data_IF_733127638835
#
_entry.id   IF_733127638835
#
_cell.length_a   1.000
_cell.length_b   1.000
_cell.length_c   1.000
_cell.angle_alpha   90.00
_cell.angle_beta   90.00
_cell.angle_gamma   90.00
#
_symmetry.space_group_name_H-M   'P 1'
#
loop_
_entity.id
_entity.type
_entity.pdbx_description
1 polymer ?
#
# COMPACT_ATOMS: atom_id res chain seq x y z
N UNK A 1 19.81 5.17 -2.28
CA UNK A 1 19.65 4.09 -0.38
C UNK A 1 18.01 4.51 -0.05
N UNK A 2 17.70 3.21 0.93
CA UNK A 2 16.49 2.95 1.46
C UNK A 2 16.83 3.18 2.65
N UNK A 3 15.78 4.21 3.33
CA UNK A 3 15.71 4.53 4.56
C UNK A 3 14.34 3.80 4.83
N UNK A 4 14.61 3.08 6.22
CA UNK A 4 12.92 2.08 6.83
C UNK A 4 12.86 2.44 8.29
N UNK A 5 11.91 2.39 8.66
CA UNK A 5 10.98 2.74 10.03
C UNK A 5 9.88 1.75 10.37
N UNK A 6 9.99 1.26 11.12
CA UNK A 6 8.31 0.71 11.80
C UNK A 6 7.36 1.29 12.28
N UNK A 7 6.43 1.06 12.34
CA UNK A 7 4.90 1.56 13.06
C UNK A 7 4.55 0.88 13.23
N UNK A 8 3.77 0.94 15.02
CA UNK A 8 2.77 -0.08 15.41
C UNK A 8 1.74 0.75 15.11
N UNK A 9 1.07 -0.36 14.52
CA UNK A 9 -0.52 0.00 14.64
C UNK A 9 -1.34 -1.26 15.41
N UNK A 10 -2.66 -1.20 15.39
CA UNK A 10 -3.67 -1.98 16.14
C UNK A 10 -3.80 -3.57 15.35
N UNK A 11 -3.28 -3.61 14.18
CA UNK A 11 -2.83 -4.76 13.35
C UNK A 11 -1.06 -5.46 13.56
N UNK A 12 -0.74 -4.86 14.75
CA UNK A 12 0.67 -5.42 14.44
C UNK A 12 1.65 -4.44 13.86
N UNK A 13 2.76 -4.55 14.13
CA UNK A 13 3.85 -4.02 13.50
C UNK A 13 3.94 -4.08 11.69
N UNK A 14 3.85 -2.55 11.45
CA UNK A 14 4.45 -2.27 10.11
C UNK A 14 5.59 -1.72 10.02
N UNK A 15 6.23 -2.06 8.92
CA UNK A 15 8.23 -1.83 8.19
C UNK A 15 7.54 -0.87 6.77
N UNK A 16 7.79 0.50 7.33
CA UNK A 16 7.79 1.66 5.93
C UNK A 16 9.44 1.94 5.05
N UNK A 17 9.47 2.10 4.25
CA UNK A 17 10.26 1.67 3.19
C UNK A 17 10.37 2.62 2.57
N UNK A 18 11.44 3.61 2.70
CA UNK A 18 11.62 4.84 1.52
C UNK A 18 12.80 5.32 0.84
N UNK A 19 12.92 6.22 -0.50
CA UNK A 19 13.97 6.03 -0.59
C UNK A 19 13.33 7.69 -1.32
N UNK A 20 14.76 8.27 -2.41
CA UNK A 20 14.49 10.44 -2.16
C UNK A 20 13.49 10.53 -3.14
N UNK A 21 12.77 9.21 -4.02
CA UNK A 21 11.91 9.45 -4.78
C UNK A 21 10.01 9.20 -4.22
N UNK A 22 9.99 8.36 -3.40
CA UNK A 22 9.10 7.90 -2.57
C UNK A 22 8.91 6.66 -1.71
N UNK A 23 8.12 6.39 -1.38
CA UNK A 23 7.57 5.35 -0.52
C UNK A 23 7.93 4.12 -1.26
N UNK A 24 8.57 3.12 -0.72
CA UNK A 24 9.05 2.06 -1.64
C UNK A 24 8.19 0.46 -1.54
N UNK A 25 7.67 0.51 -0.09
CA UNK A 25 7.33 -0.04 1.24
C UNK A 25 6.22 -0.14 1.97
N UNK A 26 5.50 -0.38 2.47
CA UNK A 26 4.67 -0.25 3.67
C UNK A 26 4.06 -1.94 4.14
N UNK A 27 4.64 -2.83 5.32
CA UNK A 27 4.25 -3.97 4.93
C UNK A 27 3.83 -4.09 6.46
N UNK A 28 2.84 -5.43 6.74
CA UNK A 28 2.67 -5.66 8.16
C UNK A 28 4.19 -6.85 8.57
N UNK A 29 4.07 -7.36 9.52
CA UNK A 29 5.12 -7.88 9.76
C UNK A 29 4.40 -9.50 9.59
N UNK A 30 5.36 -10.33 8.73
CA UNK A 30 4.70 -11.59 9.00
C UNK A 30 3.50 -11.81 7.59
N UNK A 31 3.44 -10.71 6.73
CA UNK A 31 2.67 -10.65 5.60
C UNK A 31 3.55 -11.47 4.12
N UNK A 32 2.83 -12.09 3.23
CA UNK A 32 3.46 -13.08 2.07
C UNK A 32 4.34 -12.68 1.51
N UNK A 33 4.75 -11.26 1.29
CA UNK A 33 6.06 -10.72 0.39
C UNK A 33 6.60 -9.34 1.13
N UNK A 34 7.02 -9.62 2.62
CA UNK A 34 7.56 -9.03 3.04
C UNK A 34 8.67 -8.25 2.84
N UNK A 35 9.02 -6.87 2.66
CA UNK A 35 10.27 -6.40 2.89
C UNK A 35 10.59 -6.49 0.47
N UNK A 36 9.77 -6.81 -0.04
CA UNK A 36 10.01 -7.35 -0.61
C UNK A 36 10.87 -6.33 -1.98
N UNK A 37 11.33 -5.12 -1.57
CA UNK A 37 11.64 -3.83 -1.98
C UNK A 37 13.17 -3.99 -1.67
N UNK A 38 13.39 -4.49 -0.50
CA UNK A 38 14.47 -3.99 0.27
C UNK A 38 15.37 -5.11 -0.43
N UNK A 39 16.72 -4.12 -0.74
CA UNK A 39 18.11 -4.88 -0.81
C UNK A 39 18.83 -4.57 0.44
N UNK A 40 19.46 -6.18 0.70
CA UNK A 40 19.95 -6.20 2.23
C UNK A 40 21.33 -5.24 2.23
N UNK A 41 21.79 -4.86 1.21
CA UNK A 41 22.80 -3.95 1.39
C UNK A 41 22.83 -2.46 1.49
N UNK A 42 21.70 -2.12 0.93
CA UNK A 42 21.70 -0.24 0.44
C UNK A 42 19.71 0.30 1.62
N UNK A 43 19.66 -0.72 3.03
CA UNK A 43 18.66 0.28 3.87
C UNK A 43 19.20 0.47 5.05
N UNK A 44 19.41 1.42 5.36
CA UNK A 44 19.40 2.28 6.53
C UNK A 44 18.20 2.52 7.45
N UNK A 45 18.62 1.73 8.49
CA UNK A 45 17.29 1.67 9.66
C UNK A 45 17.40 2.98 10.25
N UNK A 46 16.03 3.88 10.35
CA UNK A 46 16.26 4.53 11.55
C UNK A 46 15.06 4.73 12.34
N UNK A 47 15.04 4.79 13.61
CA UNK A 47 14.12 4.65 15.01
C UNK A 47 12.90 5.27 14.71
N UNK A 48 12.01 5.17 14.47
CA UNK A 48 10.59 5.81 14.44
C UNK A 48 9.71 5.64 15.85
N UNK A 49 9.58 6.99 16.22
CA UNK A 49 8.61 7.11 17.41
C UNK A 49 7.36 6.79 17.54
N UNK A 50 6.99 5.73 18.56
CA UNK A 50 5.10 5.51 18.54
C UNK A 50 4.86 6.57 18.76
N UNK A 51 3.52 5.72 17.52
CA UNK A 51 2.39 6.39 17.71
C UNK A 51 1.64 6.28 18.90
N UNK A 52 1.80 5.64 19.58
CA UNK A 52 1.34 5.31 21.46
C UNK A 52 1.66 6.18 22.56
N UNK A 53 2.50 6.83 22.17
CA UNK A 53 2.83 7.69 23.21
C UNK A 53 2.77 9.19 22.80
N UNK A 54 2.09 9.69 21.81
CA UNK A 54 1.69 10.71 21.57
C UNK A 54 2.40 11.99 21.26
N UNK A 55 3.89 12.28 21.61
CA UNK A 55 4.84 12.86 21.67
C UNK A 55 6.76 12.52 21.11
N UNK A 56 6.69 12.55 19.49
CA UNK A 56 8.03 12.56 18.99
C UNK A 56 8.06 12.65 17.51
N UNK A 57 8.96 13.61 17.13
CA UNK A 57 9.34 13.47 15.56
C UNK A 57 10.40 12.53 15.38
N UNK A 58 10.17 11.84 14.46
CA UNK A 58 11.48 10.87 13.97
C UNK A 58 12.40 11.83 14.03
N UNK A 59 13.14 11.03 14.84
CA UNK A 59 14.58 11.65 15.49
C UNK A 59 15.66 11.87 14.14
N UNK A 60 16.31 13.31 14.42
CA UNK A 60 16.92 13.62 12.69
C UNK A 60 17.73 12.80 12.24
N UNK A 61 17.61 12.10 11.14
CA UNK A 61 18.39 11.64 10.00
C UNK A 61 19.23 12.54 9.79
N UNK A 62 20.62 11.68 9.28
CA UNK A 62 21.98 12.28 8.47
C UNK A 62 21.38 13.16 7.47
N UNK A 63 21.80 14.39 7.21
CA UNK A 63 21.73 15.57 5.94
C UNK A 63 21.74 14.69 4.41
N UNK A 64 21.93 13.40 4.44
CA UNK A 64 22.56 12.29 3.13
C UNK A 64 21.39 12.40 2.93
N UNK A 65 20.31 12.15 3.42
CA UNK A 65 18.68 10.88 3.34
C UNK A 65 17.35 11.93 3.37
N UNK A 66 17.91 13.20 3.92
CA UNK A 66 16.49 13.93 4.21
C UNK A 66 15.38 13.99 3.43
N UNK A 67 15.54 13.29 1.98
CA UNK A 67 14.05 12.93 1.23
C UNK A 67 13.57 12.21 1.46
N UNK A 68 14.15 10.54 2.02
CA UNK A 68 13.45 9.32 1.96
C UNK A 68 13.21 9.63 3.16
N UNK A 69 13.89 10.26 4.43
CA UNK A 69 12.94 10.37 5.67
C UNK A 69 11.89 11.57 5.61
N UNK A 70 11.73 12.88 4.60
CA UNK A 70 10.04 13.40 4.53
C UNK A 70 9.36 12.53 4.15
N UNK A 71 9.76 11.56 3.17
CA UNK A 71 8.54 10.43 2.91
C UNK A 71 8.50 9.91 3.73
N UNK A 72 8.57 9.31 5.26
CA UNK A 72 8.32 8.55 5.96
C UNK A 72 7.46 9.14 7.22
N UNK A 73 8.11 10.37 7.41
CA UNK A 73 7.47 11.07 8.28
C UNK A 73 6.29 11.84 7.11
N UNK A 74 5.80 11.95 6.38
CA UNK A 74 4.43 12.15 5.43
C UNK A 74 3.75 11.02 5.92
N UNK A 75 4.62 9.38 5.58
CA UNK A 75 3.40 8.32 5.56
C UNK A 75 3.21 7.76 6.95
N UNK A 76 3.62 8.49 7.99
CA UNK A 76 3.47 8.41 9.36
C UNK A 76 2.37 9.10 10.05
N UNK A 77 2.19 10.46 9.76
CA UNK A 77 1.37 11.30 9.23
C UNK A 77 0.12 10.61 8.96
N UNK A 78 0.13 9.84 7.91
CA UNK A 78 -0.98 9.68 6.93
C UNK A 78 -1.49 8.27 7.90
N UNK A 79 -0.74 7.24 8.54
CA UNK A 79 -1.09 6.08 9.05
C UNK A 79 -1.66 7.14 10.01
N UNK A 80 -0.99 7.63 10.59
CA UNK A 80 -1.94 8.00 11.95
C UNK A 80 -3.24 8.52 12.27
N UNK A 81 -3.38 9.39 10.92
CA UNK A 81 -5.13 9.81 10.72
C UNK A 81 -5.68 8.90 10.18
N UNK A 82 -5.03 7.40 9.35
CA UNK A 82 -5.82 6.65 9.00
C UNK A 82 -6.27 5.52 10.05
N UNK A 83 -5.16 5.62 11.02
CA UNK A 83 -5.50 4.42 12.01
C UNK A 83 -6.74 5.22 13.16
N UNK A 84 -6.70 6.25 13.23
CA UNK A 84 -7.29 7.19 14.25
C UNK A 84 -9.22 7.15 13.25
N UNK A 85 -9.36 6.33 12.16
CA UNK A 85 -10.39 6.65 11.54
C UNK A 85 -10.72 8.21 10.68
N UNK A 86 -9.87 8.63 10.72
CA UNK A 86 -10.18 10.14 9.55
C UNK A 86 -9.81 9.74 8.07
N UNK A 87 -9.97 9.98 7.63
CA UNK A 87 -9.50 10.47 6.18
C UNK A 87 -8.46 10.96 5.95
N UNK A 88 -7.57 10.56 5.46
CA UNK A 88 -6.41 11.33 5.16
C UNK A 88 -6.21 12.28 4.08
N UNK A 89 -5.87 13.45 4.39
CA UNK A 89 -5.95 14.81 3.34
C UNK A 89 -5.32 14.55 1.96
N UNK A 90 -3.69 13.82 2.16
CA UNK A 90 -2.59 13.63 0.91
C UNK A 90 -2.62 12.51 0.78
N UNK A 91 -1.63 12.01 -0.35
CA UNK A 91 -1.04 10.69 -0.64
C UNK A 91 0.19 10.73 -0.73
N UNK A 92 0.99 10.35 0.01
CA UNK A 92 2.65 10.17 0.35
C UNK A 92 3.24 10.06 -0.98
N UNK A 93 4.00 10.62 -1.00
CA UNK A 93 5.15 10.19 -2.64
C UNK A 93 5.18 8.90 -3.03
N UNK A 94 5.12 7.77 -3.35
CA UNK A 94 4.90 6.79 -4.11
C UNK A 94 5.93 6.59 -4.94
N UNK A 95 6.92 5.46 -4.63
CA UNK A 95 7.74 4.63 -5.18
C UNK A 95 7.38 3.40 -5.86
N UNK A 96 6.60 3.06 -6.35
CA UNK A 96 6.09 1.47 -6.76
C UNK A 96 7.12 1.00 -7.22
N UNK A 97 7.92 -0.38 -7.22
CA UNK A 97 8.82 -1.09 -7.27
C UNK A 97 8.57 -2.39 -7.98
N UNK A 98 8.06 -2.59 -9.52
CA UNK A 98 7.28 -3.71 -10.02
C UNK A 98 7.46 -3.86 -11.71
N UNK A 99 6.95 -4.58 -11.56
CA UNK A 99 6.61 -4.94 -13.42
C UNK A 99 5.51 -3.63 -14.05
N UNK A 100 6.08 -3.30 -15.33
CA UNK A 100 4.75 -2.52 -15.73
C UNK A 100 3.26 -3.04 -15.53
N UNK A 101 3.07 -3.79 -15.75
CA UNK A 101 2.02 -4.57 -15.68
C UNK A 101 1.75 -4.56 -14.08
N UNK A 102 2.08 -4.56 -12.94
CA UNK A 102 2.63 -4.71 -11.39
C UNK A 102 1.93 -3.61 -10.99
N UNK A 103 2.76 -2.39 -11.94
CA UNK A 103 2.61 -1.19 -11.48
C UNK A 103 1.21 -0.41 -11.95
N UNK A 104 0.68 -0.94 -12.74
CA UNK A 104 -0.68 -0.45 -13.51
C UNK A 104 -1.57 -0.52 -12.67
N UNK A 105 -1.60 -2.11 -12.12
CA UNK A 105 -2.79 -2.31 -11.61
C UNK A 105 -2.88 -1.58 -9.90
N UNK A 106 -1.62 -1.44 -9.27
CA UNK A 106 -1.54 -1.16 -8.28
C UNK A 106 -1.95 0.90 -8.34
N UNK A 107 -1.64 1.20 -9.20
CA UNK A 107 -2.25 2.69 -9.86
C UNK A 107 -3.79 2.91 -9.80
N UNK A 108 -4.29 1.44 -10.78
CA UNK A 108 -5.83 1.49 -10.39
C UNK A 108 -6.38 1.31 -8.83
N UNK A 109 -5.60 0.49 -8.11
CA UNK A 109 -6.37 0.43 -6.97
C UNK A 109 -6.36 1.72 -5.80
N UNK A 110 -5.30 3.03 -6.54
CA UNK A 110 -5.76 4.25 -5.86
C UNK A 110 -6.98 4.73 -6.37
N UNK A 111 -7.44 4.27 -7.16
CA UNK A 111 -8.77 4.67 -7.78
C UNK A 111 -9.64 4.24 -7.00
N UNK A 112 -9.59 3.34 -5.72
CA UNK A 112 -11.05 2.89 -5.47
C UNK A 112 -10.91 3.44 -3.92
N UNK A 113 -12.37 4.11 -3.77
CA UNK A 113 -12.74 5.09 -2.97
C UNK A 113 -12.31 4.71 -1.17
N UNK A 114 -12.49 5.18 -0.36
CA UNK A 114 -12.45 4.84 0.86
C UNK A 114 -14.02 4.28 1.31
N UNK A 115 -14.56 3.15 2.02
CA UNK A 115 -15.89 2.63 2.12
C UNK A 115 -16.13 1.91 0.76
N UNK A 116 -15.58 1.72 0.17
CA UNK A 116 -15.80 0.76 -1.44
C UNK A 116 -14.88 -0.13 -1.48
N UNK A 117 -15.77 -0.95 -2.31
CA UNK A 117 -14.91 -1.99 -2.82
C UNK A 117 -14.93 -2.37 -3.91
N UNK A 118 -14.15 -3.01 -4.89
CA UNK A 118 -14.10 -3.49 -6.20
C UNK A 118 -13.69 -5.10 -6.34
N UNK A 119 -14.03 -5.51 -7.48
CA UNK A 119 -13.86 -7.14 -8.09
C UNK A 119 -12.62 -6.59 -8.28
N UNK A 120 -11.98 -8.16 -8.26
CA UNK A 120 -10.99 -8.28 -9.16
C UNK A 120 -11.00 -8.37 -10.82
N UNK A 121 -12.77 -8.75 -11.27
CA UNK A 121 -12.93 -8.80 -12.76
C UNK A 121 -13.15 -7.26 -13.15
N UNK A 122 -13.49 -6.15 -12.19
CA UNK A 122 -13.86 -4.85 -12.59
C UNK A 122 -12.12 -3.95 -12.43
N UNK A 123 -11.32 -4.31 -12.33
CA UNK A 123 -10.16 -3.88 -11.45
C UNK A 123 -9.35 -4.43 -13.36
N UNK A 124 -9.41 -5.34 -13.80
CA UNK A 124 -9.27 -5.84 -14.93
C UNK A 124 -9.84 -5.14 -16.29
N UNK A 125 -11.43 -4.97 -16.46
CA UNK A 125 -11.87 -4.24 -17.14
C UNK A 125 -11.41 -2.68 -17.66
N UNK A 126 -11.03 -2.26 -15.84
CA UNK A 126 -10.72 -1.29 -16.16
C UNK A 126 -8.85 -0.79 -16.52
N UNK A 127 -8.07 -1.54 -16.35
CA UNK A 127 -6.57 -1.74 -16.70
C UNK A 127 -7.24 -2.13 -18.23
N UNK A 128 -7.64 -2.67 -19.07
CA UNK A 128 -8.71 -3.17 -20.11
C UNK A 128 -8.46 -1.89 -21.12
N UNK A 129 -9.18 -1.18 -20.68
CA UNK A 129 -9.95 0.01 -20.97
C UNK A 129 -8.68 0.79 -21.38
N UNK A 130 -7.66 1.23 -20.65
CA UNK A 130 -6.48 1.83 -20.85
C UNK A 130 -5.68 1.79 -22.01
N UNK A 131 -5.55 0.63 -22.59
CA UNK A 131 -5.29 0.11 -23.21
C UNK A 131 -5.64 -0.12 -24.98
N UNK A 132 -7.12 0.51 -25.02
CA UNK A 132 -7.71 0.14 -25.86
C UNK A 132 -7.59 1.47 -26.97
N UNK A 133 -7.12 0.51 -28.11
CA UNK A 133 -6.59 1.50 -29.12
C UNK A 133 -7.87 1.62 -30.36
N UNK A 134 -8.39 2.63 -30.84
CA UNK A 134 -9.63 3.13 -31.86
C UNK A 134 -9.50 2.08 -32.76
N UNK A 135 -10.40 1.10 -33.42
CA UNK A 135 -10.28 0.19 -34.20
C UNK A 135 -10.13 -0.92 -34.06
N UNK A 136 -9.28 -1.51 -32.79
CA UNK A 136 -8.85 -2.84 -32.17
C UNK A 136 -9.78 -3.13 -31.27
N UNK A 137 -10.05 -4.47 -30.97
CA UNK A 137 -10.69 -4.82 -30.15
C UNK A 137 -9.68 -4.48 -28.92
N UNK A 138 -10.40 -4.78 -27.46
CA UNK A 138 -9.70 -4.32 -26.32
C UNK A 138 -8.87 -5.51 -25.79
N UNK A 139 -7.55 -5.34 -25.18
CA UNK A 139 -7.04 -6.20 -24.97
C UNK A 139 -7.67 -7.01 -23.61
N UNK A 140 -7.67 -8.66 -23.45
CA UNK A 140 -8.01 -9.18 -22.48
C UNK A 140 -7.32 -8.93 -21.37
N UNK A 141 -7.94 -8.28 -20.11
CA UNK A 141 -6.99 -9.14 -18.84
C UNK A 141 -7.81 -9.72 -18.04
N UNK A 142 -7.09 -10.72 -17.44
CA UNK A 142 -7.71 -12.11 -16.45
C UNK A 142 -7.60 -11.44 -15.14
N UNK A 143 -8.67 -11.74 -14.15
CA UNK A 143 -8.95 -11.26 -13.06
C UNK A 143 -8.41 -12.13 -12.59
N UNK A 144 -7.70 -12.96 -12.67
CA UNK A 144 -6.65 -14.18 -12.39
C UNK A 144 -4.80 -12.97 -12.21
N UNK A 145 -4.50 -12.41 -13.23
CA UNK A 145 -3.42 -11.60 -13.52
C UNK A 145 -3.61 -10.89 -12.64
N UNK A 146 -4.94 -9.98 -12.33
CA UNK A 146 -4.75 -8.80 -11.55
C UNK A 146 -5.05 -9.42 -10.05
N UNK A 147 -4.98 -10.30 -9.33
CA UNK A 147 -5.57 -11.19 -8.43
C UNK A 147 -3.59 -11.56 -7.80
N UNK A 148 -2.72 -11.88 -8.88
CA UNK A 148 -1.84 -12.27 -8.50
C UNK A 148 -0.42 -10.93 -8.94
N UNK A 149 -1.34 -9.95 -8.96
CA UNK A 149 -0.69 -8.24 -8.79
C UNK A 149 -1.23 -7.85 -7.89
N UNK A 150 -2.22 -7.81 -7.39
CA UNK A 150 -2.66 -6.97 -6.26
C UNK A 150 -2.03 -7.94 -4.61
N UNK A 151 -1.52 -9.41 -5.26
CA UNK A 151 -1.37 -9.51 -4.17
C UNK A 151 0.12 -9.48 -3.57
N UNK A 152 1.15 -9.39 -5.14
CA UNK A 152 2.37 -8.56 -4.72
C UNK A 152 2.22 -7.13 -4.62
N UNK A 153 1.51 -6.16 -3.99
CA UNK A 153 1.64 -4.82 -3.59
C UNK A 153 2.48 -4.85 -2.43
N UNK A 154 3.50 -3.40 -2.93
CA UNK A 154 4.62 -3.59 -1.78
C UNK A 154 4.18 -2.50 -0.77
N UNK A 155 3.15 -1.33 -1.03
CA UNK A 155 2.98 -0.42 0.08
C UNK A 155 0.97 -0.87 -0.04
N UNK A 156 0.92 -1.46 1.83
CA UNK A 156 -0.13 -1.87 1.73
C UNK A 156 -0.80 -0.76 2.70
N UNK A 157 -1.92 -0.67 2.76
CA UNK A 157 -2.82 -0.37 3.07
C UNK A 157 -3.26 1.47 2.43
N UNK A 158 -1.75 2.13 2.05
CA UNK A 158 -2.04 2.95 1.84
C UNK A 158 -2.16 2.87 -0.47
N UNK A 159 -1.90 1.62 -0.95
CA UNK A 159 -2.39 1.19 -2.16
C UNK A 159 -3.64 0.00 -1.41
N UNK A 160 -4.58 0.53 -1.68
CA UNK A 160 -5.28 -0.29 -0.96
C UNK A 160 -5.26 -1.51 -1.43
N UNK A 161 -5.40 -2.49 -1.82
CA UNK A 161 -5.30 -4.00 -1.98
C UNK A 161 -6.11 -4.92 -1.17
N UNK A 162 -6.51 -4.14 0.29
CA UNK A 162 -7.24 -4.83 0.89
C UNK A 162 -9.17 -4.90 0.82
N UNK A 163 -9.07 -3.14 -0.10
CA UNK A 163 -10.60 -2.92 -0.85
C UNK A 163 -10.97 -3.96 -2.17
N UNK A 164 -10.31 -4.73 -2.27
CA UNK A 164 -10.13 -5.60 -3.60
C UNK A 164 -10.77 -6.81 -3.16
N UNK A 165 -12.17 -7.28 -3.79
CA UNK A 165 -13.31 -8.54 -3.11
C UNK A 165 -13.31 -9.48 -4.46
N UNK A 166 -13.68 -10.83 -4.19
CA UNK A 166 -14.42 -11.50 -4.84
C UNK A 166 -15.68 -11.19 -5.93
N UNK A 167 -15.80 -11.78 -6.72
CA UNK A 167 -17.06 -11.30 -7.64
C UNK A 167 -19.03 -11.85 -6.93
N UNK A 168 -18.66 -12.62 -5.69
CA UNK A 168 -19.83 -12.66 -4.64
C UNK A 168 -19.86 -11.58 -3.88
N UNK A 169 -18.80 -10.43 -3.52
CA UNK A 169 -18.65 -9.98 -2.33
C UNK A 169 -17.75 -10.45 -1.24
N UNK A 170 -17.20 -12.06 -1.48
CA UNK A 170 -16.33 -13.12 -0.02
C UNK A 170 -15.24 -12.21 -0.03
N UNK A 171 -14.64 -12.18 0.99
CA UNK A 171 -13.13 -12.38 1.71
C UNK A 171 -12.56 -12.88 1.32
N UNK A 172 -11.52 -12.96 0.35
CA UNK A 172 -10.53 -14.07 -0.25
C UNK A 172 -9.17 -13.16 -0.12
N UNK A 173 -7.97 -14.06 -0.15
CA UNK A 173 -6.65 -14.08 -0.60
C UNK A 173 -6.20 -12.02 -0.26
N UNK A 174 -5.32 -12.52 0.90
CA UNK A 174 -4.84 -11.06 1.21
C UNK A 174 -3.35 -11.12 1.54
N UNK A 175 -2.49 -10.55 1.31
CA UNK A 175 -1.34 -11.06 1.33
C UNK A 175 -0.73 -10.49 3.09
N UNK A 176 -1.58 -9.93 3.80
CA UNK A 176 -1.37 -8.93 5.22
C UNK A 176 -2.47 -10.06 6.43
N UNK A 177 -2.68 -11.08 5.47
CA UNK A 177 -3.69 -11.85 6.12
C UNK A 177 -5.40 -11.26 6.50
N UNK A 178 -6.13 -12.42 6.17
CA UNK A 178 -7.85 -11.78 5.96
C UNK A 178 -8.49 -11.03 7.23
N UNK A 179 -7.77 -11.43 8.59
CA UNK A 179 -8.42 -10.93 10.10
C UNK A 179 -7.89 -9.07 9.45
N UNK A 180 -6.98 -8.82 9.21
CA UNK A 180 -6.73 -7.95 8.92
C UNK A 180 -7.09 -7.09 7.71
N UNK A 181 -7.63 -8.01 6.61
CA UNK A 181 -8.46 -6.80 5.22
C UNK A 181 -9.70 -6.93 6.15
N UNK A 182 -10.45 -7.77 6.92
CA UNK A 182 -11.86 -7.42 7.35
C UNK A 182 -11.69 -6.08 8.64
N UNK A 183 -10.66 -6.16 9.19
CA UNK A 183 -10.63 -4.98 10.11
C UNK A 183 -10.64 -3.75 9.17
N UNK A 184 -9.49 -3.67 8.45
CA UNK A 184 -9.37 -2.27 7.98
C UNK A 184 -10.54 -2.22 6.56
N UNK A 185 -11.45 -3.15 6.44
CA UNK A 185 -12.32 -2.98 5.45
C UNK A 185 -13.79 -2.36 6.31
N UNK A 186 -13.70 -3.02 8.05
CA UNK A 186 -14.72 -2.10 8.97
C UNK A 186 -14.07 -0.88 9.16
N UNK A 187 -12.92 -0.59 9.64
CA UNK A 187 -12.63 0.81 9.86
C UNK A 187 -12.94 1.76 8.58
N UNK A 188 -12.72 1.26 7.69
CA UNK A 188 -13.22 2.05 5.98
C UNK A 188 -14.90 2.10 5.96
N UNK A 189 -15.44 1.47 7.13
CA UNK A 189 -17.42 1.66 7.01
C UNK A 189 -17.74 0.81 5.38
N UNK A 190 -17.15 -0.67 4.76
CA UNK A 190 -17.23 -1.11 3.82
C UNK A 190 -17.35 -2.19 4.00
N UNK A 191 -17.33 -2.96 4.72
CA UNK A 191 -17.77 -4.26 5.75
C UNK A 191 -18.25 -4.63 6.88
N UNK A 192 -19.72 -4.48 7.63
CA UNK A 192 -20.08 -5.68 8.93
C UNK A 192 -19.80 -6.72 9.34
#
# INVERSE_FOLDING_TARGET
MVVTTTFASPLGEILLAADGRGLTGLWFEGQEHFGSTLLREDSEHVEGVDAVSGTGGMLSVSPANGAASSVLERSWAWLNAYFAGQEPRFTPPLHMIGTAFQREVWFELLSIPRGEVATYGEIAQRVAARHRVPGNEAPVVSPRAVGAAVARNPISIIVPCHRVVAADGSLNGYAGGLDRKEWLLRLEGAYL
#
